data_IF_702786784356
#
_entry.id   IF_702786784356
#
_cell.length_a   1.000
_cell.length_b   1.000
_cell.length_c   1.000
_cell.angle_alpha   90.00
_cell.angle_beta   90.00
_cell.angle_gamma   90.00
#
_symmetry.space_group_name_H-M   'P 1'
#
loop_
_entity.id
_entity.type
_entity.pdbx_description
1 polymer ?
#
# COMPACT_ATOMS: atom_id res chain seq x y z
N UNK A 1 25.75 4.65 -0.76
CA UNK A 1 25.30 3.40 -0.28
C UNK A 1 23.92 3.15 -0.50
N UNK A 2 23.57 2.17 -1.40
CA UNK A 2 21.97 1.84 -1.29
C UNK A 2 21.23 1.37 -0.39
N UNK A 3 20.20 2.08 -0.21
CA UNK A 3 19.50 1.83 0.81
C UNK A 3 19.42 -0.05 1.16
N UNK A 4 18.60 -0.71 2.32
CA UNK A 4 18.10 -1.74 2.50
C UNK A 4 16.53 -1.89 2.14
N UNK A 5 16.13 -1.24 1.46
CA UNK A 5 14.24 -1.10 1.36
C UNK A 5 14.30 -2.15 -0.07
N UNK A 6 13.81 -3.06 -0.58
CA UNK A 6 13.38 -3.21 -1.81
C UNK A 6 11.59 -2.69 -1.95
N UNK A 7 11.64 -2.09 -2.72
CA UNK A 7 10.30 -2.02 -3.62
C UNK A 7 9.26 -2.66 -3.87
N UNK A 8 8.50 -3.34 -3.76
CA UNK A 8 7.20 -4.14 -4.50
C UNK A 8 5.80 -3.46 -5.28
N UNK A 9 5.81 -3.86 -6.36
CA UNK A 9 4.89 -2.42 -7.03
C UNK A 9 3.86 -3.75 -7.49
N UNK A 10 2.86 -4.03 -7.17
CA UNK A 10 1.73 -5.40 -8.03
C UNK A 10 0.77 -4.45 -9.05
N UNK A 11 1.18 -5.02 -9.94
CA UNK A 11 0.56 -4.43 -11.10
C UNK A 11 -0.83 -5.29 -12.00
N UNK A 12 -1.36 -4.85 -12.69
CA UNK A 12 -2.37 -5.11 -13.80
C UNK A 12 -2.71 -3.97 -14.44
N UNK A 13 -2.88 -4.31 -15.44
CA UNK A 13 -3.00 -3.34 -16.71
C UNK A 13 -3.02 -1.85 -16.54
N UNK A 14 -1.62 -1.42 -16.10
CA UNK A 14 -1.13 0.28 -15.23
C UNK A 14 -0.09 0.93 -16.38
N UNK A 15 -0.60 0.79 -17.50
CA UNK A 15 0.57 1.12 -18.79
C UNK A 15 0.26 2.63 -19.00
N UNK A 16 -1.23 3.25 -18.55
CA UNK A 16 -1.21 4.63 -18.83
C UNK A 16 -0.63 5.27 -17.33
N UNK A 17 -0.17 4.94 -16.30
CA UNK A 17 0.56 5.55 -15.15
C UNK A 17 1.89 4.95 -14.79
N UNK A 18 2.05 3.88 -15.09
CA UNK A 18 3.34 2.83 -14.62
C UNK A 18 4.70 4.05 -15.31
N UNK A 19 4.73 4.09 -16.36
CA UNK A 19 5.80 5.25 -16.55
C UNK A 19 6.18 6.58 -15.61
N UNK A 20 4.91 7.40 -15.39
CA UNK A 20 5.37 8.24 -14.60
C UNK A 20 5.62 7.68 -12.68
N UNK A 21 5.71 6.50 -12.47
CA UNK A 21 5.77 6.23 -11.49
C UNK A 21 7.12 5.38 -11.26
N UNK A 22 7.57 4.86 -12.37
CA UNK A 22 9.04 4.56 -12.19
C UNK A 22 9.95 5.69 -12.81
N UNK A 23 9.68 6.59 -13.68
CA UNK A 23 9.98 7.98 -13.23
C UNK A 23 10.23 8.67 -12.30
N UNK A 24 9.59 8.48 -11.43
CA UNK A 24 9.68 9.31 -9.75
C UNK A 24 10.38 8.34 -9.15
N UNK A 25 10.63 7.01 -9.07
CA UNK A 25 11.12 6.14 -8.04
C UNK A 25 12.88 6.25 -8.48
N UNK A 26 13.25 6.83 -9.85
CA UNK A 26 14.49 6.89 -10.26
C UNK A 26 15.11 8.26 -9.75
N UNK A 27 14.33 9.28 -8.76
CA UNK A 27 14.82 10.16 -8.16
C UNK A 27 15.10 9.79 -6.62
N UNK A 28 14.74 8.60 -6.44
CA UNK A 28 15.23 8.27 -4.84
C UNK A 28 16.60 8.99 -4.49
N UNK A 29 16.96 8.96 -3.38
CA UNK A 29 17.69 9.33 -2.82
C UNK A 29 18.06 8.93 -1.16
N UNK A 30 18.71 7.98 -0.67
CA UNK A 30 19.27 7.29 -1.41
C UNK A 30 18.29 6.57 -2.47
N UNK A 31 19.18 5.71 -3.07
CA UNK A 31 18.44 4.22 -4.29
C UNK A 31 17.55 3.39 -3.42
N UNK A 32 16.93 2.37 -3.59
CA UNK A 32 16.61 1.29 -3.12
C UNK A 32 17.49 0.12 -3.36
N UNK A 33 17.51 -0.72 -2.63
CA UNK A 33 17.82 -2.00 -2.94
C UNK A 33 17.51 -2.74 -4.08
N UNK A 34 16.33 -2.21 -4.26
CA UNK A 34 15.76 -2.75 -5.76
C UNK A 34 14.65 -2.65 -5.62
N UNK A 35 14.37 -2.64 -7.13
CA UNK A 35 11.97 -2.40 -7.79
C UNK A 35 11.98 -3.78 -7.95
N UNK A 36 10.69 -4.49 -7.61
CA UNK A 36 10.14 -5.85 -8.02
C UNK A 36 8.59 -5.12 -8.56
N UNK A 37 8.73 -5.48 -9.41
CA UNK A 37 7.05 -5.34 -10.42
C UNK A 37 6.48 -7.10 -10.48
N UNK A 38 5.59 -7.00 -9.34
CA UNK A 38 4.70 -8.37 -9.72
C UNK A 38 3.55 -8.07 -10.43
N UNK A 39 3.34 -8.62 -11.79
CA UNK A 39 2.55 -8.78 -12.70
C UNK A 39 1.06 -9.64 -12.72
N UNK A 40 -0.01 -9.31 -12.33
CA UNK A 40 -0.89 -10.16 -12.50
C UNK A 40 -1.47 -10.82 -13.83
N UNK A 41 -0.62 -10.57 -14.87
CA UNK A 41 -1.39 -11.06 -15.86
C UNK A 41 -1.83 -10.50 -17.04
N UNK A 42 -1.21 -8.45 -16.65
CA UNK A 42 -1.52 -7.85 -17.68
C UNK A 42 -1.81 -8.18 -19.27
N UNK A 43 -3.06 -7.69 -19.87
CA UNK A 43 -2.79 -7.72 -21.29
C UNK A 43 -2.23 -6.21 -21.96
N UNK A 44 -1.73 -4.89 -21.72
CA UNK A 44 -1.47 -4.33 -21.93
C UNK A 44 0.05 -4.02 -22.33
N UNK A 45 0.16 -2.55 -22.11
CA UNK A 45 1.96 -2.85 -21.94
C UNK A 45 2.56 -2.41 -20.78
N UNK A 46 2.00 -3.14 -19.64
CA UNK A 46 2.52 -3.01 -18.87
C UNK A 46 3.87 -3.43 -18.17
N UNK A 47 4.34 -5.14 -18.95
CA UNK A 47 5.42 -5.39 -18.51
C UNK A 47 6.42 -4.94 -19.92
N UNK A 48 6.23 -4.67 -20.90
CA UNK A 48 7.10 -4.17 -21.61
C UNK A 48 7.33 -2.52 -21.13
N UNK A 49 6.91 -1.60 -20.30
CA UNK A 49 7.02 -0.62 -19.72
C UNK A 49 8.18 -0.91 -18.60
N UNK A 50 8.11 -1.86 -17.71
CA UNK A 50 8.77 -2.43 -17.00
C UNK A 50 10.36 -2.90 -17.27
N UNK A 51 9.85 -3.44 -18.35
CA UNK A 51 11.44 -4.36 -18.97
C UNK A 51 12.27 -3.06 -19.58
N UNK A 52 11.30 -1.95 -20.12
CA UNK A 52 12.30 -0.73 -20.70
C UNK A 52 13.03 0.02 -19.51
N UNK A 53 12.33 0.16 -18.70
CA UNK A 53 12.71 1.03 -17.39
C UNK A 53 13.93 0.36 -16.76
N UNK A 54 13.94 -1.23 -16.97
CA UNK A 54 15.06 -1.47 -16.47
C UNK A 54 14.64 -2.36 -14.83
N UNK A 55 13.08 -2.42 -15.12
CA UNK A 55 12.96 -3.21 -13.63
C UNK A 55 12.15 -4.82 -13.62
N UNK A 56 13.17 -5.14 -12.62
CA UNK A 56 12.54 -6.47 -12.54
C UNK A 56 11.53 -7.17 -12.97
N UNK A 57 10.67 -7.89 -13.60
CA UNK A 57 9.42 -8.12 -13.55
C UNK A 57 9.23 -9.94 -12.70
N UNK A 58 8.16 -9.63 -11.70
CA UNK A 58 7.83 -11.27 -11.58
C UNK A 58 6.45 -11.14 -12.07
N UNK A 59 5.95 -12.52 -12.90
CA UNK A 59 5.01 -13.22 -13.27
C UNK A 59 3.81 -13.86 -11.91
N UNK A 60 3.07 -13.06 -11.92
CA UNK A 60 2.36 -13.96 -10.66
C UNK A 60 1.31 -15.14 -11.01
N UNK A 61 1.17 -16.19 -10.48
CA UNK A 61 0.42 -17.42 -11.01
C UNK A 61 -0.73 -16.81 -11.29
N UNK A 62 -1.42 -15.99 -10.35
CA UNK A 62 -2.66 -16.01 -9.80
C UNK A 62 -2.69 -14.14 -9.80
N UNK A 63 -4.32 -13.42 -10.85
CA UNK A 63 -4.46 -12.05 -10.25
C UNK A 63 -4.58 -12.18 -8.46
N UNK A 64 -4.42 -11.07 -8.01
CA UNK A 64 -4.46 -10.58 -6.67
C UNK A 64 -3.73 -9.85 -6.07
N UNK A 65 -4.22 -8.76 -5.27
CA UNK A 65 -3.16 -8.20 -4.48
C UNK A 65 -1.99 -8.82 -3.73
N UNK A 66 -3.04 -9.33 -2.57
CA UNK A 66 -2.02 -10.00 -1.89
C UNK A 66 -1.23 -11.23 -2.06
N UNK A 67 -2.02 -11.70 -3.17
CA UNK A 67 -1.03 -12.80 -3.92
C UNK A 67 0.73 -12.16 -4.66
N UNK A 68 0.15 -11.26 -4.69
CA UNK A 68 1.40 -10.19 -5.89
C UNK A 68 2.10 -9.98 -5.20
N UNK A 69 1.67 -8.93 -3.88
CA UNK A 69 2.42 -8.91 -2.75
C UNK A 69 3.55 -9.52 -2.24
N UNK A 70 3.16 -11.09 -1.88
CA UNK A 70 3.72 -12.02 -1.19
C UNK A 70 4.77 -12.56 -1.80
N UNK A 71 4.26 -12.67 -3.05
CA UNK A 71 5.41 -13.17 -4.39
C UNK A 71 6.68 -12.14 -4.48
N UNK A 72 5.95 -10.68 -4.47
CA UNK A 72 7.43 -9.81 -4.34
C UNK A 72 8.24 -9.37 -3.17
N UNK A 73 7.74 -9.65 -1.32
CA UNK A 73 7.70 -10.18 -0.92
C UNK A 73 8.79 -11.40 -0.18
N UNK A 74 8.78 -12.46 -1.15
CA UNK A 74 9.55 -13.48 -1.02
C UNK A 74 10.82 -13.63 -1.86
N UNK A 75 10.88 -12.55 -3.21
CA UNK A 75 11.65 -12.78 -4.22
C UNK A 75 12.57 -11.29 -3.62
N UNK A 76 11.95 -10.81 -3.11
CA UNK A 76 12.83 -9.37 -2.24
C UNK A 76 14.34 -9.85 -1.34
N UNK A 77 15.04 -9.13 -1.45
CA UNK A 77 16.55 -9.45 -0.84
C UNK A 77 16.72 -8.36 0.45
N UNK A 78 16.05 -7.26 0.27
CA UNK A 78 15.92 -5.82 1.09
C UNK A 78 15.72 -6.64 2.51
N UNK A 79 16.27 -5.64 3.61
CA UNK A 79 15.87 -6.10 4.69
C UNK A 79 14.20 -5.83 5.26
N UNK A 80 14.11 -4.62 4.60
CA UNK A 80 12.76 -3.50 4.82
C UNK A 80 11.86 -3.80 3.48
N UNK A 81 10.28 -4.14 3.76
CA UNK A 81 9.53 -4.05 2.53
C UNK A 81 8.91 -2.90 2.32
N UNK A 82 8.89 -2.49 1.24
CA UNK A 82 8.02 -1.70 0.97
C UNK A 82 7.04 -1.52 -0.41
N UNK A 83 5.43 -1.58 -0.05
CA UNK A 83 4.66 -2.01 -0.45
C UNK A 83 3.89 -0.70 -0.88
N UNK A 84 4.26 -0.22 -2.72
CA UNK A 84 3.85 0.93 -3.19
C UNK A 84 3.10 0.75 -4.92
N UNK A 85 1.77 1.39 -4.48
CA UNK A 85 1.34 0.90 -5.93
C UNK A 85 1.70 1.44 -7.67
N UNK A 86 1.23 0.77 -8.19
CA UNK A 86 1.63 1.59 -9.72
C UNK A 86 1.53 2.64 -9.86
N UNK A 87 0.78 3.70 -9.32
CA UNK A 87 -0.42 5.02 -10.09
C UNK A 87 0.35 5.83 -8.54
N UNK A 88 1.46 5.30 -7.57
CA UNK A 88 1.45 6.46 -6.45
C UNK A 88 3.11 7.08 -6.52
N UNK A 89 3.14 8.65 -6.50
CA UNK A 89 4.22 9.07 -6.33
C UNK A 89 4.44 9.59 -4.63
N UNK A 90 5.70 9.58 -4.80
CA UNK A 90 6.52 9.38 -3.50
C UNK A 90 7.41 10.28 -3.51
N UNK A 91 7.94 11.14 -2.20
CA UNK A 91 9.55 11.88 -2.03
C UNK A 91 10.73 11.34 -2.41
N UNK A 92 11.45 11.84 -2.72
CA UNK A 92 12.79 11.56 -3.33
C UNK A 92 13.36 11.06 -2.09
N UNK A 93 13.50 11.32 -0.91
CA UNK A 93 13.75 10.82 0.45
C UNK A 93 12.99 9.32 0.82
N UNK A 94 12.10 8.76 0.68
CA UNK A 94 11.53 8.04 0.62
C UNK A 94 11.98 7.24 1.54
N UNK A 95 13.20 6.28 1.16
CA UNK A 95 13.92 5.24 1.58
C UNK A 95 14.72 5.50 2.48
N UNK A 96 14.95 6.93 2.80
CA UNK A 96 15.70 7.60 3.99
C UNK A 96 14.52 7.77 5.19
N UNK A 97 13.65 8.49 4.88
CA UNK A 97 12.23 8.11 6.16
C UNK A 97 11.83 6.74 6.46
N UNK A 98 11.84 5.75 5.55
CA UNK A 98 11.57 4.57 5.62
C UNK A 98 12.72 3.69 6.96
N UNK A 99 13.68 3.80 6.22
CA UNK A 99 15.01 3.70 7.41
C UNK A 99 15.16 4.21 8.65
N UNK A 100 14.60 5.41 8.33
CA UNK A 100 14.69 6.15 9.99
C UNK A 100 14.01 5.84 10.99
N UNK A 101 12.78 5.50 10.29
CA UNK A 101 11.12 5.31 11.01
C UNK A 101 11.43 3.81 11.78
N UNK A 102 12.20 2.99 11.07
CA UNK A 102 12.15 1.20 11.32
C UNK A 102 13.59 1.03 12.07
N UNK A 103 14.41 2.20 12.21
CA UNK A 103 15.17 2.64 12.96
C UNK A 103 15.26 2.28 14.89
N UNK A 104 13.60 2.98 14.66
CA UNK A 104 13.08 2.51 15.99
C UNK A 104 12.71 1.56 16.72
N UNK A 105 13.34 0.85 17.61
CA UNK A 105 13.19 -0.75 17.82
C UNK A 105 11.70 -0.53 18.16
N UNK A 106 10.58 0.20 18.55
CA UNK A 106 9.28 -0.41 19.01
C UNK A 106 8.47 0.05 17.66
N UNK A 107 8.90 0.52 16.58
CA UNK A 107 8.11 0.71 15.39
C UNK A 107 8.35 -0.52 14.28
N UNK A 108 7.18 -1.48 13.80
CA UNK A 108 7.62 -2.61 13.22
C UNK A 108 6.93 -2.35 11.95
N UNK A 109 5.99 -1.36 11.40
CA UNK A 109 5.61 -0.87 10.53
C UNK A 109 5.58 0.74 10.28
N UNK A 110 5.10 0.90 9.05
CA UNK A 110 4.53 2.16 8.79
C UNK A 110 4.16 3.07 7.59
N UNK A 111 3.68 3.65 7.26
CA UNK A 111 2.95 4.17 6.51
C UNK A 111 3.03 6.15 5.64
N UNK A 112 2.49 6.57 4.78
CA UNK A 112 2.67 7.97 4.86
C UNK A 112 1.02 8.75 4.48
N UNK A 113 1.39 9.83 4.53
CA UNK A 113 -0.26 10.71 4.53
C UNK A 113 -0.51 10.57 2.64
N UNK A 114 -1.56 9.90 2.34
CA UNK A 114 -1.75 10.10 0.80
C UNK A 114 -3.15 11.18 0.21
N UNK A 115 -2.24 12.01 -0.18
CA UNK A 115 -2.81 12.58 -1.16
C UNK A 115 -3.77 11.89 -2.48
N UNK A 116 -5.01 12.16 -2.15
CA UNK A 116 -5.51 11.34 -3.53
C UNK A 116 -5.52 12.59 -4.79
N UNK A 117 -4.76 12.49 -5.95
CA UNK A 117 -4.44 13.33 -6.87
C UNK A 117 -5.28 12.71 -8.07
N UNK A 118 -6.43 13.46 -9.11
CA UNK A 118 -6.44 13.50 -10.17
C UNK A 118 -5.27 14.77 -11.75
N UNK A 119 -5.27 14.16 -12.16
CA UNK A 119 -4.15 15.43 -13.12
C UNK A 119 -4.14 17.14 -13.22
N UNK A 120 -4.93 17.72 -12.12
CA UNK A 120 -5.45 19.02 -11.93
C UNK A 120 -5.79 19.11 -10.32
N UNK A 121 -6.32 18.11 -9.64
CA UNK A 121 -7.12 18.47 -8.66
C UNK A 121 -7.12 17.65 -7.47
N UNK A 122 -7.21 17.82 -6.12
CA UNK A 122 -6.93 17.37 -4.94
C UNK A 122 -8.48 17.08 -4.92
N UNK A 123 -8.73 16.04 -4.51
CA UNK A 123 -9.71 15.38 -3.57
C UNK A 123 -9.23 15.57 -2.26
N UNK A 124 -9.88 16.23 -1.20
CA UNK A 124 -9.69 16.91 0.00
C UNK A 124 -10.23 16.50 1.42
N UNK A 125 -11.45 16.11 0.21
CA UNK A 125 -12.41 15.59 1.38
C UNK A 125 -12.03 13.73 1.42
N UNK A 126 -11.83 12.95 0.55
CA UNK A 126 -11.46 12.07 0.58
C UNK A 126 -9.86 11.45 1.16
N UNK A 127 -9.00 12.49 1.00
CA UNK A 127 -7.40 12.47 1.37
C UNK A 127 -7.69 12.57 2.82
N UNK A 128 -8.60 13.51 3.17
CA UNK A 128 -8.74 13.67 5.08
C UNK A 128 -9.31 12.66 5.43
N UNK A 129 -10.46 12.43 4.86
CA UNK A 129 -11.59 10.53 5.15
C UNK A 129 -10.22 9.52 5.78
N UNK A 130 -9.24 9.53 4.63
CA UNK A 130 -8.35 8.42 4.42
C UNK A 130 -7.23 8.70 5.68
N UNK A 131 -6.83 9.75 6.06
CA UNK A 131 -5.87 10.04 7.36
C UNK A 131 -7.06 10.03 8.62
N UNK A 132 -7.91 10.88 8.92
CA UNK A 132 -8.90 9.84 10.38
C UNK A 132 -8.90 8.86 10.22
N UNK A 133 -9.16 7.63 8.95
CA UNK A 133 -9.54 6.25 9.13
C UNK A 133 -8.78 5.71 9.64
N UNK A 134 -7.17 6.35 9.34
CA UNK A 134 -6.08 5.61 10.23
C UNK A 134 -6.14 5.47 11.51
N UNK A 135 -6.73 6.63 11.86
CA UNK A 135 -6.74 6.06 13.96
C UNK A 135 -8.30 6.17 13.91
N UNK A 136 -9.60 6.47 13.98
CA UNK A 136 -10.37 6.28 14.38
C UNK A 136 -11.16 4.83 14.17
N UNK A 137 -10.75 3.97 12.79
CA UNK A 137 -11.29 2.83 12.89
C UNK A 137 -10.43 1.99 13.99
N UNK A 138 -9.07 1.91 13.71
CA UNK A 138 -8.49 1.31 14.88
C UNK A 138 -8.93 1.79 16.47
N UNK A 139 -9.15 2.97 16.67
CA UNK A 139 -10.04 3.13 18.06
C UNK A 139 -11.14 2.64 18.08
N UNK A 140 -12.01 2.82 17.14
CA UNK A 140 -13.68 2.59 17.33
C UNK A 140 -13.49 0.70 17.61
N UNK A 141 -13.05 -0.15 16.70
CA UNK A 141 -13.22 -1.30 16.35
C UNK A 141 -12.14 -2.55 17.14
N UNK A 142 -11.06 -1.78 17.56
CA UNK A 142 -9.71 -2.17 18.64
C UNK A 142 -8.98 -1.22 19.10
N UNK A 143 -10.09 -0.62 19.96
CA UNK A 143 -9.61 -0.14 20.75
C UNK A 143 -7.94 -0.50 22.04
N UNK A 144 -8.15 -1.76 22.54
CA UNK A 144 -6.84 -2.12 23.33
C UNK A 144 -5.62 -2.12 22.30
N UNK A 145 -5.57 -2.61 21.02
CA UNK A 145 -4.66 -2.32 20.30
C UNK A 145 -4.38 -0.66 19.36
N UNK A 146 -5.21 -0.19 19.69
CA UNK A 146 -5.51 1.31 19.30
C UNK A 146 -4.44 1.52 20.58
N UNK A 147 -4.30 1.89 21.73
CA UNK A 147 -3.44 2.40 23.07
C UNK A 147 -1.79 1.18 22.57
N UNK A 148 -2.09 0.42 22.06
CA UNK A 148 -0.75 -0.21 21.46
C UNK A 148 0.14 0.43 20.21
N UNK A 149 -1.17 1.20 20.06
CA UNK A 149 0.24 1.72 18.61
C UNK A 149 -0.12 1.21 17.52
N UNK A 150 -1.68 0.56 17.12
CA UNK A 150 -2.22 0.17 16.31
C UNK A 150 -2.83 1.66 14.87
N UNK A 151 -2.15 1.58 13.76
CA UNK A 151 -2.92 2.14 12.83
C UNK A 151 -3.44 1.40 11.80
N UNK A 152 -4.69 1.95 11.47
CA UNK A 152 -4.79 1.18 9.97
C UNK A 152 -4.56 1.37 8.50
N UNK A 153 -3.65 1.08 7.92
CA UNK A 153 -2.90 1.67 6.87
C UNK A 153 -3.61 1.14 5.59
N UNK A 154 -3.88 1.51 4.62
CA UNK A 154 -4.45 1.11 3.32
C UNK A 154 -3.24 1.33 2.23
N UNK A 155 -3.14 0.46 1.07
CA UNK A 155 -2.40 0.43 0.11
C UNK A 155 -1.95 1.54 -0.61
N UNK A 156 -2.50 2.60 -1.01
CA UNK A 156 -2.41 4.07 -0.85
C UNK A 156 -1.67 4.96 0.04
N UNK A 157 -1.43 4.62 1.01
CA UNK A 157 -0.63 4.75 2.10
C UNK A 157 0.99 4.63 1.93
N UNK A 158 1.33 3.61 0.99
CA UNK A 158 2.57 3.16 0.80
C UNK A 158 3.37 2.65 2.15
N UNK A 159 2.64 1.02 2.35
CA UNK A 159 2.91 0.70 3.41
C UNK A 159 4.56 0.31 3.51
N UNK A 160 5.06 0.13 4.54
CA UNK A 160 6.51 -0.16 4.88
C UNK A 160 6.70 -1.39 6.07
N UNK A 161 7.82 -2.69 6.33
CA UNK A 161 8.25 -2.87 7.32
C UNK A 161 9.04 -3.10 7.12
N UNK A 162 9.69 -4.61 8.31
CA UNK A 162 10.98 -5.36 8.29
C UNK A 162 10.11 -6.32 7.55
N UNK A 163 10.77 -6.83 6.81
CA UNK A 163 10.97 -8.47 6.46
C UNK A 163 10.75 -9.49 7.58
N UNK A 164 11.51 -9.47 8.41
CA UNK A 164 11.65 -10.28 9.23
C UNK A 164 9.99 -10.65 10.38
N UNK A 165 9.45 -9.35 10.23
CA UNK A 165 8.01 -8.59 11.00
C UNK A 165 7.02 -9.11 10.22
N UNK A 166 7.19 -9.01 8.62
CA UNK A 166 6.37 -9.11 7.99
C UNK A 166 6.15 -10.68 7.53
N UNK A 167 7.00 -11.78 7.76
CA UNK A 167 7.11 -13.30 7.87
C UNK A 167 7.27 -13.73 8.82
N UNK A 168 7.10 -13.03 10.26
CA UNK A 168 6.78 -13.45 11.65
C UNK A 168 5.06 -13.28 11.54
N UNK A 169 4.00 -12.83 10.71
CA UNK A 169 2.70 -12.66 10.82
C UNK A 169 2.09 -13.46 9.78
N UNK A 170 3.10 -13.45 9.08
CA UNK A 170 2.47 -14.63 7.68
C UNK A 170 2.55 -13.98 6.46
N UNK A 171 2.57 -12.90 6.33
CA UNK A 171 2.31 -11.45 5.21
C UNK A 171 1.34 -11.49 4.91
N UNK A 172 0.72 -11.35 4.06
CA UNK A 172 -1.07 -10.57 3.43
C UNK A 172 -1.27 -11.94 3.15
N UNK A 173 -3.36 -12.22 3.63
CA UNK A 173 -3.78 -13.27 3.66
C UNK A 173 -4.19 -13.19 2.23
N UNK A 174 -3.76 -14.49 1.46
CA UNK A 174 -4.17 -14.68 0.34
C UNK A 174 -5.73 -14.36 -0.21
N UNK A 175 -6.54 -15.45 1.35
CA UNK A 175 -7.68 -15.60 0.46
C UNK A 175 -8.71 -14.08 1.06
N UNK A 176 -7.90 -13.42 1.44
CA UNK A 176 -8.75 -11.64 1.70
C UNK A 176 -9.14 -11.10 -0.09
N UNK A 177 -9.86 -10.67 -0.47
CA UNK A 177 -10.41 -10.37 -1.67
C UNK A 177 -9.94 -8.86 -1.76
N UNK A 178 -10.61 -8.41 -0.50
CA UNK A 178 -10.40 -6.81 0.11
C UNK A 178 -9.97 -6.63 1.69
N UNK A 179 -9.30 -5.61 2.31
CA UNK A 179 -9.10 -5.05 3.02
C UNK A 179 -7.82 -6.06 4.02
N UNK A 180 -6.82 -6.76 3.03
CA UNK A 180 -5.57 -7.22 3.16
C UNK A 180 -4.40 -6.31 4.31
N UNK A 181 -4.94 -5.45 3.40
CA UNK A 181 -3.83 -4.12 4.28
C UNK A 181 -3.74 -3.80 5.88
N UNK A 182 -5.40 -3.63 6.08
CA UNK A 182 -5.61 -3.45 7.61
C UNK A 182 -5.73 -4.81 8.13
N UNK A 183 -5.90 -6.17 7.74
CA UNK A 183 -5.46 -7.10 8.28
C UNK A 183 -3.85 -7.51 8.77
N UNK A 184 -3.17 -7.31 7.42
CA UNK A 184 -2.00 -7.00 8.33
C UNK A 184 -1.35 -5.58 8.95
N UNK A 185 -2.15 -5.19 9.27
CA UNK A 185 -1.68 -3.70 10.15
C UNK A 185 -2.10 -4.44 11.82
N UNK A 186 -3.35 -5.16 11.51
CA UNK A 186 -3.63 -5.48 13.01
C UNK A 186 -3.09 -6.80 13.80
N UNK A 187 -2.14 -7.36 12.58
CA UNK A 187 -1.04 -8.35 12.20
C UNK A 187 0.48 -8.25 13.06
N UNK A 188 0.95 -7.46 12.56
CA UNK A 188 2.41 -6.62 12.56
C UNK A 188 1.88 -5.97 13.86
N UNK A 189 1.16 -4.93 14.37
CA UNK A 189 0.41 -4.41 15.75
C UNK A 189 1.19 -5.28 17.14
N UNK A 190 1.24 -6.27 16.75
CA UNK A 190 1.68 -7.41 17.75
C UNK A 190 3.05 -7.71 18.18
N UNK A 191 4.10 -7.33 17.32
CA UNK A 191 5.26 -7.33 17.29
C UNK A 191 5.49 -5.58 17.66
N UNK A 192 4.68 -4.64 17.70
CA UNK A 192 5.01 -3.04 17.74
C UNK A 192 4.01 -2.31 17.05
N UNK A 193 4.55 -1.04 17.42
CA UNK A 193 3.36 -0.21 17.09
C UNK A 193 3.47 0.22 15.68
N UNK A 194 2.71 1.05 15.08
CA UNK A 194 2.69 1.48 13.37
C UNK A 194 2.73 2.41 13.43
N UNK A 195 3.43 3.56 12.73
CA UNK A 195 3.51 4.60 12.45
C UNK A 195 3.03 5.56 10.96
N UNK A 196 2.29 6.31 11.59
CA UNK A 196 1.71 7.30 10.03
C UNK A 196 2.98 8.49 10.13
N UNK A 197 3.76 8.39 8.96
CA UNK A 197 4.90 9.13 8.59
C UNK A 197 3.88 10.80 8.07
N UNK A 198 4.97 11.97 9.09
CA UNK A 198 4.23 12.90 8.21
C UNK A 198 4.82 13.72 7.00
N UNK A 199 4.21 13.07 6.52
CA UNK A 199 4.74 12.87 4.79
C UNK A 199 4.22 12.70 3.76
N UNK A 200 3.95 13.32 2.82
CA UNK A 200 2.95 13.25 1.55
C UNK A 200 3.29 12.31 0.50
N UNK A 201 2.54 11.18 0.38
CA UNK A 201 2.55 10.68 -0.92
C UNK A 201 1.56 10.71 -2.04
N UNK A 202 1.75 10.97 -3.77
CA UNK A 202 0.26 11.18 -4.07
C UNK A 202 -0.27 9.80 -4.90
N UNK A 203 -1.34 9.28 -5.07
CA UNK A 203 -2.15 8.30 -5.27
C UNK A 203 -3.03 8.82 -6.50
N UNK A 204 -3.68 8.23 -6.98
CA UNK A 204 -4.38 8.32 -7.79
C UNK A 204 -5.80 8.33 -7.85
N UNK A 205 -6.77 8.79 -8.19
CA UNK A 205 -8.31 9.32 -7.91
C UNK A 205 -8.76 8.63 -8.76
N UNK A 206 -8.57 7.67 -9.55
CA UNK A 206 -9.60 7.08 -10.80
C UNK A 206 -10.54 6.78 -10.51
N UNK A 207 -10.93 5.74 -9.34
CA UNK A 207 -12.05 5.17 -8.57
C UNK A 207 -12.73 6.43 -8.16
N UNK A 208 -12.64 7.59 -7.74
CA UNK A 208 -12.93 8.40 -6.77
C UNK A 208 -13.91 9.06 -7.98
N UNK A 209 -12.87 9.19 -8.85
CA UNK A 209 -13.09 9.72 -9.96
C UNK A 209 -14.19 9.50 -10.81
N UNK A 210 -14.34 8.16 -11.12
CA UNK A 210 -15.62 6.85 -11.42
C UNK A 210 -16.98 7.23 -11.01
N UNK A 211 -16.78 7.23 -9.39
CA UNK A 211 -18.22 6.82 -8.35
C UNK A 211 -18.39 8.07 -7.94
N UNK A 212 -18.00 9.49 -8.06
CA UNK A 212 -17.78 10.35 -7.57
C UNK A 212 -17.17 10.66 -5.96
N UNK A 213 -16.82 11.80 -5.67
CA UNK A 213 -16.14 11.67 -4.10
C UNK A 213 -17.42 11.41 -3.13
N UNK A 214 -17.73 11.90 -3.05
CA UNK A 214 -19.42 11.38 -1.84
C UNK A 214 -19.83 9.91 -2.01
N UNK A 215 -20.02 8.93 -3.04
CA UNK A 215 -20.38 8.07 -3.34
C UNK A 215 -18.88 6.74 -2.26
N UNK A 216 -18.29 7.23 -3.16
CA UNK A 216 -16.54 6.65 -2.90
C UNK A 216 -16.97 6.74 -1.64
N UNK A 217 -16.35 7.54 -0.73
CA UNK A 217 -16.37 7.82 0.65
C UNK A 217 -17.50 7.07 1.47
N UNK A 218 -18.62 7.01 1.09
CA UNK A 218 -20.05 6.47 1.38
C UNK A 218 -19.27 4.71 1.61
N UNK A 219 -18.73 4.55 0.00
CA UNK A 219 -18.71 3.23 0.62
C UNK A 219 -17.39 2.89 1.48
N UNK A 220 -16.18 3.57 1.60
CA UNK A 220 -15.35 3.02 1.97
C UNK A 220 -15.98 3.02 3.36
N UNK A 221 -16.38 4.29 4.24
CA UNK A 221 -17.02 3.89 5.12
C UNK A 221 -17.99 2.80 5.65
N UNK A 222 -18.71 2.39 5.03
CA UNK A 222 -19.74 1.28 4.76
C UNK A 222 -18.78 0.02 5.00
N UNK A 223 -17.62 0.09 3.70
CA UNK A 223 -16.74 -1.11 4.13
C UNK A 223 -16.25 -1.32 5.25
N UNK A 224 -15.69 -0.35 5.77
CA UNK A 224 -14.41 -0.36 7.20
C UNK A 224 -15.59 -0.30 8.30
N UNK A 225 -16.85 0.11 8.79
CA UNK A 225 -18.07 -0.39 9.54
C UNK A 225 -18.05 -1.49 9.37
N UNK A 226 -18.31 -2.22 8.34
CA UNK A 226 -18.81 -3.46 8.55
C UNK A 226 -17.75 -4.73 8.61
N UNK A 227 -16.81 -4.57 7.99
CA UNK A 227 -15.79 -5.10 8.26
C UNK A 227 -14.84 -4.96 9.70
N UNK A 228 -15.22 -3.77 10.47
CA UNK A 228 -14.73 -3.60 11.73
C UNK A 228 -15.26 -4.53 12.72
N UNK A 229 -16.85 -4.51 12.60
CA UNK A 229 -17.80 -5.18 13.31
C UNK A 229 -17.94 -6.67 12.79
N UNK A 230 -16.68 -7.39 11.60
CA UNK A 230 -16.49 -8.63 11.88
C UNK A 230 -17.58 -9.39 10.86
N UNK A 231 -17.82 -8.61 9.70
CA UNK A 231 -18.56 -9.22 8.03
C UNK A 231 -17.22 -9.25 7.44
N UNK A 232 -17.63 -10.53 6.72
CA UNK A 232 -16.34 -11.40 5.93
C UNK A 232 -16.26 -10.26 4.52
N UNK A 233 -15.01 -10.21 3.99
CA UNK A 233 -14.45 -9.82 3.25
C UNK A 233 -14.82 -10.10 2.09
N UNK A 234 -15.29 -11.28 1.65
CA UNK A 234 -15.83 -11.73 0.65
C UNK A 234 -17.35 -11.12 0.17
N UNK A 235 -18.17 -10.71 1.49
CA UNK A 235 -19.98 -10.00 1.08
C UNK A 235 -19.01 -8.83 0.72
N UNK A 236 -17.80 -8.43 1.53
CA UNK A 236 -17.74 -6.68 1.21
C UNK A 236 -17.41 -6.81 -0.29
N UNK A 237 -16.35 -7.23 -0.92
CA UNK A 237 -16.21 -7.38 -2.16
C UNK A 237 -16.73 -7.00 -3.27
N UNK A 238 -18.56 -7.23 -2.65
CA UNK A 238 -19.36 -6.99 -3.89
C UNK A 238 -19.73 -5.35 -4.05
N UNK A 239 -19.51 -4.87 -2.90
CA UNK A 239 -19.19 -3.35 -2.76
C UNK A 239 -18.39 -2.32 -3.09
N UNK A 240 -17.19 -3.45 -3.63
CA UNK A 240 -15.95 -2.46 -3.87
C UNK A 240 -15.67 -3.03 -5.29
N UNK A 241 -16.19 -2.04 -6.33
CA UNK A 241 -15.68 -2.27 -7.50
C UNK A 241 -14.22 -2.62 -8.10
N UNK A 242 -13.52 -3.08 -8.95
CA UNK A 242 -11.96 -3.08 -9.02
C UNK A 242 -11.94 -1.95 -10.60
N UNK A 243 -11.49 -0.51 -10.28
CA UNK A 243 -11.42 0.38 -11.23
C UNK A 243 -10.15 0.41 -11.77
N UNK A 244 -10.10 0.24 -12.63
CA UNK A 244 -8.65 -0.51 -13.32
C UNK A 244 -8.46 0.76 -14.50
#
# INVERSE_FOLDING_TARGET
>A
MSSKVSIIIPALNEEDVLTRTLNNLTLLNPPPQEILLVDGGSQDRTVEIAHKAGIRVLASPQSGRSIQMNLGAKAATGKILCFLHADTLVPNDLTAIIEQVLAQPNIVAGGFISLMTASNQTRWATSFHNYLKTYYAALIFRPHLFFKGLRILFGDQVIFCRRQDFWHCDGFDPELPIMEDADLCIRLCQYGSIYLVDRIVQSSDRRVAQWGEFKANLIYLYIGCLWGIGVSADYLKQFYEDVR
#
